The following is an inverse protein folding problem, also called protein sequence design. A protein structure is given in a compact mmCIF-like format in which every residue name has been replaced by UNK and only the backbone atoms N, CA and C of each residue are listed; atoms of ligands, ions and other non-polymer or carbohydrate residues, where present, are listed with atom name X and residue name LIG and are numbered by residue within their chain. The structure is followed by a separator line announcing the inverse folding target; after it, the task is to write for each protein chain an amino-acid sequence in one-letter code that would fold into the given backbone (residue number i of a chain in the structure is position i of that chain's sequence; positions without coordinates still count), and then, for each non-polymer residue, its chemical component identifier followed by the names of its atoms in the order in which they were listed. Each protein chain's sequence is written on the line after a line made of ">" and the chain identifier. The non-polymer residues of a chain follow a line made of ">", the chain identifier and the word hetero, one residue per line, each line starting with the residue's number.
data_IF_652518777954
#
_entry.id   IF_652518777954
#
_cell.length_a   1.000
_cell.length_b   1.000
_cell.length_c   1.000
_cell.angle_alpha   90.00
_cell.angle_beta   90.00
_cell.angle_gamma   90.00
#
_symmetry.space_group_name_H-M   'P 1'
#
loop_
_entity.id
_entity.type
_entity.pdbx_description
1 polymer ?
#
# COMPACT_ATOMS: atom_id res chain seq x y z
N UNK A 1 8.52 7.90 -28.83
CA UNK A 1 8.79 9.26 -28.47
C UNK A 1 7.91 9.41 -27.61
N UNK A 2 7.49 8.98 -26.16
CA UNK A 2 7.08 10.01 -25.12
C UNK A 2 6.38 8.71 -23.78
N UNK A 3 7.07 7.95 -23.34
CA UNK A 3 7.01 6.95 -22.69
C UNK A 3 7.85 7.39 -21.27
N UNK A 4 9.19 8.28 -21.57
CA UNK A 4 10.66 8.19 -20.44
C UNK A 4 10.34 9.37 -19.01
N UNK A 5 9.17 10.24 -20.16
CA UNK A 5 9.83 11.89 -19.38
C UNK A 5 8.98 11.28 -17.67
N UNK A 6 8.25 10.65 -17.48
CA UNK A 6 6.99 11.00 -16.12
C UNK A 6 8.04 9.88 -15.13
N UNK A 7 8.96 9.20 -15.39
CA UNK A 7 9.90 8.71 -14.85
C UNK A 7 11.45 9.09 -14.22
N UNK A 8 11.56 10.49 -14.05
CA UNK A 8 12.46 11.01 -13.69
C UNK A 8 12.57 12.52 -13.51
N UNK A 9 11.22 12.32 -12.54
CA UNK A 9 11.07 13.51 -11.51
C UNK A 9 11.82 13.38 -10.40
N UNK A 10 12.09 14.99 -9.54
CA UNK A 10 12.99 14.76 -8.19
C UNK A 10 11.98 13.91 -7.20
N UNK A 11 10.81 13.38 -7.44
CA UNK A 11 10.23 12.52 -6.52
C UNK A 11 10.94 11.18 -6.71
N UNK A 12 11.26 10.50 -7.70
CA UNK A 12 12.25 9.38 -8.12
C UNK A 12 13.28 9.31 -7.29
N UNK A 13 13.80 10.71 -7.45
CA UNK A 13 15.04 10.89 -7.09
C UNK A 13 15.39 10.61 -5.37
N UNK A 14 14.25 10.89 -4.88
CA UNK A 14 14.23 11.15 -3.78
C UNK A 14 14.12 9.86 -2.92
N UNK A 15 13.61 9.23 -3.43
CA UNK A 15 12.99 7.87 -3.49
C UNK A 15 14.15 6.92 -3.40
N UNK A 16 14.43 6.94 -4.59
CA UNK A 16 15.92 5.93 -5.18
C UNK A 16 16.83 6.33 -4.11
N UNK A 17 17.15 7.99 -3.74
CA UNK A 17 18.26 8.23 -2.76
C UNK A 17 18.28 7.78 -1.22
N UNK A 18 16.87 7.75 -0.61
CA UNK A 18 16.48 7.43 0.63
C UNK A 18 16.82 5.71 0.58
N UNK A 19 16.44 5.42 -0.60
CA UNK A 19 16.72 3.65 -0.80
C UNK A 19 18.04 3.38 -1.13
N UNK A 20 18.88 4.21 -1.37
CA UNK A 20 20.63 3.96 -1.41
C UNK A 20 21.72 4.68 -0.71
N UNK A 21 20.58 5.71 -0.10
CA UNK A 21 21.56 5.39 1.74
C UNK A 21 20.46 4.34 1.97
N UNK A 22 21.80 3.84 2.91
CA UNK A 22 20.92 2.48 3.68
C UNK A 22 19.67 3.25 4.80
N UNK A 23 18.66 2.65 4.06
CA UNK A 23 17.35 2.96 5.11
C UNK A 23 17.49 2.06 6.44
N UNK A 24 18.41 2.53 7.28
CA UNK A 24 18.73 2.69 8.57
C UNK A 24 16.53 1.11 8.86
N UNK A 25 17.36 0.00 8.98
CA UNK A 25 16.52 -1.13 9.65
C UNK A 25 15.06 -0.61 10.28
N UNK A 26 15.27 0.08 11.07
CA UNK A 26 14.43 1.02 11.70
C UNK A 26 13.36 1.78 10.94
N UNK A 27 13.82 2.31 9.76
CA UNK A 27 13.24 3.30 8.63
C UNK A 27 12.22 2.06 7.92
N UNK A 28 12.89 0.59 7.40
CA UNK A 28 11.86 -0.63 7.71
C UNK A 28 11.12 -1.49 7.99
N UNK A 29 11.36 -1.59 9.79
CA UNK A 29 10.54 -2.12 10.67
C UNK A 29 8.62 -1.81 10.34
N UNK A 30 7.98 -2.42 10.22
CA UNK A 30 6.37 -1.83 10.17
C UNK A 30 5.82 -2.58 11.11
N UNK A 31 4.56 -2.37 11.28
CA UNK A 31 3.48 -3.69 12.49
C UNK A 31 3.14 -4.35 11.57
N UNK A 32 3.18 -5.73 12.23
CA UNK A 32 3.02 -7.02 11.46
C UNK A 32 1.64 -7.40 11.85
N UNK A 33 1.01 -7.29 13.66
CA UNK A 33 -0.23 -6.82 13.59
C UNK A 33 -0.25 -6.45 15.15
N UNK A 34 -1.70 -6.86 15.48
CA UNK A 34 -2.46 -5.86 16.64
C UNK A 34 -1.78 -6.34 18.16
N UNK A 35 -1.34 -7.54 18.29
CA UNK A 35 -0.37 -8.06 19.17
C UNK A 35 0.82 -6.95 19.42
N UNK A 36 1.10 -5.92 18.85
CA UNK A 36 2.49 -5.15 18.50
C UNK A 36 3.48 -5.58 18.10
N UNK A 37 3.71 -7.01 17.44
CA UNK A 37 4.84 -7.24 16.69
C UNK A 37 5.15 -6.54 15.43
N UNK A 38 6.28 -6.30 15.29
CA UNK A 38 6.71 -5.46 14.28
C UNK A 38 8.03 -6.69 13.25
N UNK A 39 7.70 -6.28 12.19
CA UNK A 39 8.80 -6.96 11.67
C UNK A 39 9.47 -6.23 10.15
N UNK A 40 10.98 -6.29 10.14
CA UNK A 40 11.83 -5.55 9.11
C UNK A 40 11.48 -6.43 7.88
N UNK A 41 11.69 -5.16 6.38
CA UNK A 41 11.38 -5.51 5.11
C UNK A 41 12.59 -5.41 5.01
N UNK A 42 13.00 -6.98 3.90
CA UNK A 42 13.69 -6.56 3.23
C UNK A 42 14.08 -5.05 2.12
N UNK A 43 15.12 -5.06 1.29
CA UNK A 43 14.86 -4.14 -0.02
C UNK A 43 14.68 -4.73 -0.98
N UNK A 44 14.29 -6.15 -1.06
CA UNK A 44 13.83 -7.13 -2.17
C UNK A 44 12.03 -6.71 -2.21
N UNK A 45 11.83 -6.56 -0.56
CA UNK A 45 10.29 -7.18 -0.27
C UNK A 45 9.89 -5.61 -0.85
N UNK A 46 10.57 -4.01 -0.22
CA UNK A 46 10.27 -3.11 -1.01
C UNK A 46 10.37 -2.85 -2.22
N UNK A 47 11.17 -3.42 -3.54
CA UNK A 47 10.86 -3.41 -4.12
C UNK A 47 9.92 -4.21 -5.21
N UNK A 48 9.36 -5.05 -4.73
CA UNK A 48 8.56 -5.68 -4.79
C UNK A 48 7.09 -5.50 -4.94
N UNK A 49 7.28 -4.73 -3.39
CA UNK A 49 5.87 -4.04 -2.94
C UNK A 49 5.44 -3.11 -3.98
N UNK A 50 6.35 -2.26 -4.10
CA UNK A 50 6.14 -0.72 -5.10
C UNK A 50 5.93 -1.15 -6.38
N UNK A 51 6.20 -2.17 -7.26
CA UNK A 51 6.21 -2.68 -8.34
C UNK A 51 5.07 -3.55 -8.55
N UNK A 52 4.59 -4.56 -7.39
CA UNK A 52 3.23 -4.97 -7.42
C UNK A 52 2.00 -3.34 -7.06
N UNK A 53 2.15 -2.84 -6.18
CA UNK A 53 1.33 -1.79 -5.81
C UNK A 53 0.84 -1.11 -7.06
N UNK A 54 1.95 -0.51 -8.08
CA UNK A 54 1.77 0.02 -9.00
C UNK A 54 0.63 -0.62 -9.96
N UNK A 55 1.13 -2.06 -10.25
CA UNK A 55 0.59 -2.91 -10.81
C UNK A 55 -1.26 -3.15 -11.05
N UNK A 56 -1.43 -3.16 -9.55
CA UNK A 56 -2.97 -3.35 -9.10
C UNK A 56 -3.63 -2.23 -8.41
N UNK A 57 -2.90 -1.83 -7.64
CA UNK A 57 -3.40 -0.76 -6.84
C UNK A 57 -3.19 0.33 -7.46
N UNK A 58 -2.33 0.87 -8.04
CA UNK A 58 -2.63 2.62 -8.50
C UNK A 58 -3.25 3.16 -8.87
N UNK A 59 -4.00 2.16 -9.95
CA UNK A 59 -5.29 3.10 -10.98
C UNK A 59 -6.12 3.65 -9.86
N UNK A 60 -6.80 3.05 -9.10
CA UNK A 60 -7.03 3.93 -7.79
C UNK A 60 -7.05 4.70 -6.99
N UNK A 61 -5.11 4.10 -6.24
CA UNK A 61 -5.02 4.49 -5.10
C UNK A 61 -3.63 5.21 -5.01
N UNK A 62 -2.78 5.80 -6.25
CA UNK A 62 -1.63 6.09 -6.59
C UNK A 62 -1.61 7.56 -5.51
N UNK A 63 -0.43 7.30 -4.49
CA UNK A 63 0.04 8.00 -4.13
C UNK A 63 -0.84 8.31 -2.51
N UNK A 64 -1.20 6.87 -2.33
CA UNK A 64 -1.98 6.58 -1.33
C UNK A 64 -3.60 7.41 -1.26
N UNK A 65 -3.96 7.92 -2.36
CA UNK A 65 -5.66 8.13 -2.07
C UNK A 65 -6.15 7.18 -2.34
N UNK A 66 -7.71 8.03 -2.11
CA UNK A 66 -8.73 6.56 -3.41
C UNK A 66 -9.44 7.45 -4.08
N UNK A 67 -9.27 6.89 -5.25
CA UNK A 67 -10.27 8.38 -6.25
C UNK A 67 -11.48 8.26 -6.33
N UNK A 68 -12.24 7.01 -5.84
CA UNK A 68 -13.81 6.33 -5.65
C UNK A 68 -14.36 7.07 -4.30
N UNK A 69 -13.50 6.80 -3.65
CA UNK A 69 -14.05 7.31 -2.08
C UNK A 69 -12.77 8.64 -1.67
N UNK A 70 -12.88 9.76 -1.61
CA UNK A 70 -11.87 10.80 -0.77
C UNK A 70 -11.87 10.93 0.88
N UNK A 71 -12.75 10.12 1.08
CA UNK A 71 -12.88 10.10 2.89
C UNK A 71 -12.42 9.10 3.10
N UNK A 72 -11.60 8.15 2.52
CA UNK A 72 -10.75 7.10 2.90
C UNK A 72 -9.40 6.43 2.75
N UNK A 73 -8.45 7.28 2.93
CA UNK A 73 -7.22 7.18 2.03
C UNK A 73 -6.08 5.91 2.49
N UNK A 74 -5.20 5.56 2.32
CA UNK A 74 -4.22 4.83 2.45
C UNK A 74 -3.20 4.91 3.60
N UNK A 75 -3.60 6.64 4.43
CA UNK A 75 -2.57 6.93 5.21
C UNK A 75 -2.72 6.47 6.64
N UNK A 76 -1.86 6.32 7.66
CA UNK A 76 -2.11 5.96 8.80
C UNK A 76 -2.97 6.36 9.83
N UNK A 77 -3.60 7.32 9.62
CA UNK A 77 -5.22 7.81 10.32
C UNK A 77 -5.99 7.07 9.97
N UNK A 78 -6.08 7.08 8.72
CA UNK A 78 -7.51 6.24 8.00
C UNK A 78 -7.46 5.11 8.02
N UNK A 79 -6.25 4.50 7.93
CA UNK A 79 -5.87 2.82 8.39
C UNK A 79 -6.18 2.25 9.94
N UNK A 80 -5.81 3.09 10.56
CA UNK A 80 -6.21 3.46 12.36
C UNK A 80 -7.90 3.33 12.62
N UNK A 81 -8.30 3.99 11.55
CA UNK A 81 -9.96 4.56 12.40
C UNK A 81 -10.71 3.65 11.64
N UNK A 82 -10.44 2.39 10.85
CA UNK A 82 -10.69 1.49 10.30
C UNK A 82 -11.27 0.32 10.80
N UNK A 83 -12.32 -0.20 11.10
CA UNK A 83 -12.49 -1.30 11.88
C UNK A 83 -13.04 -2.74 11.09
N UNK A 84 -12.17 -3.78 11.30
CA UNK A 84 -11.22 -4.21 12.08
C UNK A 84 -10.16 -2.80 11.77
N UNK A 85 -9.23 -2.41 12.38
CA UNK A 85 -8.28 -1.46 12.42
C UNK A 85 -6.75 -2.15 11.47
N UNK A 86 -6.61 -1.38 10.05
CA UNK A 86 -5.68 -1.90 8.95
C UNK A 86 -4.60 -1.35 8.99
N UNK A 87 -4.06 -0.87 9.98
CA UNK A 87 -2.72 -0.37 10.05
C UNK A 87 -1.42 -1.40 10.22
N UNK A 88 -1.91 -2.42 10.12
CA UNK A 88 -0.82 -3.44 10.37
C UNK A 88 -0.72 -4.49 8.95
N UNK A 89 0.36 -4.97 8.84
CA UNK A 89 0.79 -5.89 7.85
C UNK A 89 -0.52 -7.79 7.42
N UNK A 90 -0.96 -7.88 8.63
CA UNK A 90 -1.87 -9.40 9.02
C UNK A 90 -3.36 -8.50 8.34
N UNK A 91 -3.60 -7.70 8.95
CA UNK A 91 -4.64 -6.59 8.90
C UNK A 91 -5.27 -6.58 6.86
N UNK A 92 -4.23 -6.11 6.30
CA UNK A 92 -3.89 -5.50 4.61
C UNK A 92 -4.12 -6.78 4.33
N UNK A 93 -3.32 -7.59 4.79
CA UNK A 93 -3.42 -9.17 3.54
C UNK A 93 -4.43 -9.63 3.64
N UNK A 94 -5.26 -9.42 5.44
CA UNK A 94 -6.28 -9.88 5.15
C UNK A 94 -7.55 -9.34 4.43
N UNK A 95 -7.18 -8.03 4.58
CA UNK A 95 -8.51 -6.90 3.49
C UNK A 95 -8.46 -7.06 1.97
N UNK A 96 -7.54 -7.67 1.57
CA UNK A 96 -6.74 -8.17 -0.04
C UNK A 96 -7.39 -9.55 0.01
N UNK A 97 -7.75 -10.36 0.90
CA UNK A 97 -8.75 -11.23 0.79
C UNK A 97 -10.02 -11.67 0.83
N UNK A 98 -10.52 -10.81 1.95
CA UNK A 98 -11.81 -10.29 1.58
C UNK A 98 -11.97 -8.58 2.68
N UNK A 99 -12.51 -7.93 1.36
CA UNK A 99 -12.30 -6.73 1.70
C UNK A 99 -14.02 -6.19 2.53
N UNK A 100 -13.91 -5.35 3.59
CA UNK A 100 -14.93 -4.95 3.79
C UNK A 100 -15.02 -3.37 3.58
N UNK A 101 -16.43 -3.11 4.25
CA UNK A 101 -16.25 -1.52 4.23
C UNK A 101 -16.23 -0.84 5.57
N UNK A 102 -15.63 0.48 5.85
CA UNK A 102 -14.39 1.03 6.74
C UNK A 102 -14.85 0.64 8.31
N UNK A 103 -16.10 0.62 8.22
CA UNK A 103 -16.51 -0.36 9.66
C UNK A 103 -16.56 -1.60 9.71
N UNK A 104 -16.61 -1.79 8.62
CA UNK A 104 -16.37 -3.61 8.95
C UNK A 104 -18.06 -4.53 8.54
N UNK A 105 -19.06 -3.92 7.66
CA UNK A 105 -20.18 -4.69 8.20
C UNK A 105 -20.25 -4.93 6.91
N UNK A 106 -20.34 -4.33 5.71
CA UNK A 106 -20.96 -4.66 4.53
C UNK A 106 -19.31 -4.94 3.96
N UNK A 107 -19.24 -6.30 2.95
CA UNK A 107 -18.78 -7.33 2.35
C UNK A 107 -18.20 -6.47 0.85
N UNK A 108 -17.25 -5.96 0.50
CA UNK A 108 -16.72 -5.64 -0.83
C UNK A 108 -16.04 -6.43 -1.63
N UNK A 109 -16.16 -7.74 -1.44
CA UNK A 109 -15.69 -8.91 -2.02
C UNK A 109 -16.22 -9.18 -3.75
N UNK A 110 -16.85 -7.83 -4.17
CA UNK A 110 -17.14 -7.89 -5.59
C UNK A 110 -17.31 -6.23 -6.15
N UNK A 111 -17.09 -5.52 -5.20
CA UNK A 111 -17.07 -4.36 -5.40
C UNK A 111 -15.09 -3.62 -5.77
N UNK A 112 -14.19 -4.26 -4.55
CA UNK A 112 -12.84 -3.77 -4.30
C UNK A 112 -12.13 -5.37 -4.77
N UNK A 113 -11.07 -5.03 -5.52
CA UNK A 113 -10.03 -6.19 -5.77
C UNK A 113 -9.56 -6.90 -4.96
N UNK A 114 -10.08 -8.34 -4.83
CA UNK A 114 -9.43 -9.06 -3.95
C UNK A 114 -9.02 -10.96 -4.22
N UNK A 115 -8.23 -11.34 -3.94
CA UNK A 115 -7.67 -12.61 -4.21
C UNK A 115 -8.42 -13.42 -4.64
N UNK A 116 -9.84 -13.57 -3.73
CA UNK A 116 -10.96 -15.04 -3.55
C UNK A 116 -11.79 -14.63 -4.30
N UNK A 117 -11.84 -12.94 -4.84
CA UNK A 117 -13.03 -13.17 -6.19
C UNK A 117 -11.78 -12.58 -7.49
N UNK A 118 -10.48 -13.37 -7.77
CA UNK A 118 -10.08 -12.86 -8.77
C UNK A 118 -10.33 -13.35 -10.31
N UNK A 119 -11.62 -14.37 -10.10
CA UNK A 119 -12.28 -14.60 -11.68
C UNK A 119 -12.88 -13.00 -12.22
N UNK A 120 -13.34 -12.44 -11.61
CA UNK A 120 -13.79 -10.86 -11.53
C UNK A 120 -12.65 -9.83 -11.49
N UNK A 121 -11.40 -9.99 -10.75
CA UNK A 121 -10.64 -8.81 -10.75
C UNK A 121 -9.60 -9.71 -11.39
N UNK A 122 -9.10 -9.82 -12.65
CA UNK A 122 -8.20 -10.55 -13.37
C UNK A 122 -6.44 -9.83 -12.99
N UNK A 123 -6.45 -8.84 -12.48
CA UNK A 123 -5.04 -8.51 -11.79
C UNK A 123 -4.60 -8.93 -10.05
N UNK A 124 -5.54 -9.26 -9.74
CA UNK A 124 -5.26 -10.63 -8.64
C UNK A 124 -5.11 -11.99 -8.64
N UNK A 125 -5.42 -12.57 -9.77
CA UNK A 125 -5.20 -14.09 -10.41
C UNK A 125 -3.93 -14.91 -9.68
N UNK A 126 -2.81 -13.81 -10.12
CA UNK A 126 -1.31 -14.57 -9.39
C UNK A 126 -0.74 -13.72 -8.53
N UNK A 127 -1.12 -12.94 -7.64
CA UNK A 127 -0.73 -12.20 -6.63
C UNK A 127 -0.87 -14.01 -5.56
N UNK A 128 0.47 -13.91 -4.66
CA UNK A 128 0.56 -14.86 -3.54
C UNK A 128 0.91 -14.27 -2.68
N UNK A 129 0.96 -15.19 -1.28
CA UNK A 129 0.79 -14.46 0.23
C UNK A 129 2.35 -13.60 -0.18
N UNK A 130 3.10 -14.11 -0.45
CA UNK A 130 4.50 -12.85 -0.44
C UNK A 130 4.15 -11.84 -0.94
N UNK A 131 3.47 -11.92 -2.24
CA UNK A 131 2.98 -10.97 -3.18
C UNK A 131 2.32 -9.93 -2.10
N UNK A 132 0.83 -10.33 -1.56
CA UNK A 132 -0.20 -9.48 -0.50
C UNK A 132 0.70 -8.73 0.57
N UNK A 133 2.13 -9.90 1.29
CA UNK A 133 2.87 -9.32 2.02
C UNK A 133 3.70 -8.00 1.40
N UNK A 134 4.08 -7.79 0.50
CA UNK A 134 4.84 -7.03 0.00
C UNK A 134 4.15 -5.65 -0.28
N UNK A 135 3.00 -5.87 -1.04
CA UNK A 135 1.83 -4.97 -1.05
C UNK A 135 1.55 -4.16 0.11
N UNK A 136 1.25 -4.70 0.81
CA UNK A 136 1.23 -4.68 2.62
C UNK A 136 2.60 -3.70 3.35
N UNK A 137 3.27 -4.20 2.89
CA UNK A 137 4.21 -3.58 3.33
C UNK A 137 4.70 -2.33 3.00
N UNK A 138 4.45 -1.98 1.36
CA UNK A 138 4.82 -1.49 0.68
C UNK A 138 3.85 0.53 1.13
N UNK A 139 2.36 -0.42 1.68
CA UNK A 139 1.42 0.89 2.31
C UNK A 139 1.78 1.31 3.76
N UNK A 140 2.48 0.50 3.83
CA UNK A 140 2.74 0.78 5.15
C UNK A 140 4.12 1.93 5.48
N UNK A 141 5.28 1.57 4.40
CA UNK A 141 6.27 2.01 4.50
C UNK A 141 6.15 3.32 3.72
N UNK A 142 5.12 3.30 2.82
CA UNK A 142 5.23 5.11 2.31
C UNK A 142 5.03 6.12 3.40
N UNK A 143 4.05 6.02 4.46
CA UNK A 143 3.92 7.29 5.38
C UNK A 143 5.23 7.62 5.89
N UNK A 144 6.23 6.86 6.48
CA UNK A 144 7.43 6.89 6.52
C UNK A 144 8.80 7.48 5.68
N UNK A 145 8.19 7.63 4.29
CA UNK A 145 9.53 7.74 3.21
C UNK A 145 8.61 9.02 2.50
N UNK A 146 7.74 9.42 2.59
CA UNK A 146 6.93 10.80 1.59
C UNK A 146 5.69 11.45 2.80
N UNK A 147 5.98 11.21 3.90
CA UNK A 147 5.38 11.69 4.88
C UNK A 147 3.72 12.06 4.37
N UNK A 148 3.24 13.67 4.49
CA UNK A 148 1.85 13.88 4.60
C UNK A 148 1.87 14.05 2.98
N UNK A 149 2.32 13.85 2.06
CA UNK A 149 2.66 13.15 0.73
C UNK A 149 1.67 12.27 0.28
N UNK A 150 2.03 10.93 1.18
CA UNK A 150 0.79 10.09 1.03
C UNK A 150 -0.57 9.74 1.49
N UNK A 151 -1.23 9.94 0.97
CA UNK A 151 -2.91 9.93 0.76
C UNK A 151 -3.23 11.27 1.50
N UNK A 152 -2.35 12.42 1.20
CA UNK A 152 -2.32 14.05 0.86
C UNK A 152 -3.15 14.30 -0.08
N UNK A 153 -2.83 14.13 -1.72
CA UNK A 153 -3.61 14.26 -2.32
C UNK A 153 -3.06 15.44 -3.04
N UNK A 154 -4.17 16.25 -4.20
CA UNK A 154 -3.17 17.27 -5.27
C UNK A 154 -2.46 18.36 -4.29
N UNK A 155 -3.09 18.84 -2.95
CA UNK A 155 -2.47 19.50 -2.26
C UNK A 155 -0.90 19.52 -1.97
N UNK A 156 -0.36 18.51 -1.65
CA UNK A 156 1.20 18.01 -1.90
C UNK A 156 1.87 17.89 -2.97
N UNK A 157 1.22 17.47 -4.10
CA UNK A 157 2.13 16.97 -4.93
C UNK A 157 3.00 18.22 -5.49
#
# INVERSE_FOLDING_TARGET
>A
MLENVLLNGPQVFDYQWKLSKELDSEALTIPLNEAGRSVTLTLEQVKRGKRLFNASCSTCHTGGVTKTNQNVGLDLTALKGAQPRRDNIEALINYMKDPKSYDGVESLSELHPNVTNADIFPKMRNLTEDDLFAIAGHILLQPKLVSEKWGGGKVYY
#
